data_IF_002974838106
#
_entry.id   IF_002974838106
#
_cell.length_a   1.000
_cell.length_b   1.000
_cell.length_c   1.000
_cell.angle_alpha   90.00
_cell.angle_beta   90.00
_cell.angle_gamma   90.00
#
_symmetry.space_group_name_H-M   'P 1'
#
loop_
_entity.id
_entity.type
_entity.pdbx_description
1 polymer ?
#
# COMPACT_ATOMS: atom_id res chain seq x y z
N UNK A 1 5.52 8.14 -12.95
CA UNK A 1 5.15 7.11 -12.88
C UNK A 1 4.45 6.78 -11.24
N UNK A 2 3.38 6.02 -10.92
CA UNK A 2 2.96 6.16 -9.58
C UNK A 2 3.03 5.46 -9.14
N UNK A 3 3.79 5.19 -7.60
CA UNK A 3 3.88 3.52 -7.06
C UNK A 3 2.73 3.57 -5.70
N UNK A 4 2.07 2.55 -5.57
CA UNK A 4 0.69 2.92 -4.64
C UNK A 4 1.64 1.56 -3.50
N UNK A 5 2.52 2.53 -2.19
CA UNK A 5 2.47 1.37 -1.22
C UNK A 5 1.05 0.87 -0.11
N UNK A 6 0.91 -0.34 -0.21
CA UNK A 6 -0.21 -0.95 -0.32
C UNK A 6 0.01 -1.49 1.00
N UNK A 7 -0.60 -1.08 2.54
CA UNK A 7 -0.05 -2.26 3.89
C UNK A 7 -1.22 -3.04 3.95
N UNK A 8 -0.87 -4.89 4.03
CA UNK A 8 -2.62 -5.51 4.76
C UNK A 8 -3.38 -4.50 5.64
N UNK A 9 -4.57 -4.99 4.99
CA UNK A 9 -5.68 -4.31 6.16
C UNK A 9 -5.63 -2.42 6.23
N UNK A 10 -4.87 -1.87 5.63
CA UNK A 10 -5.18 -0.88 5.31
C UNK A 10 -6.23 0.09 4.38
N UNK A 11 -6.22 1.41 4.80
CA UNK A 11 -7.12 2.06 4.04
C UNK A 11 -6.64 2.51 2.26
N UNK A 12 -5.50 2.03 2.39
CA UNK A 12 -5.28 2.21 0.68
C UNK A 12 -5.56 1.36 -0.27
N UNK A 13 -6.41 0.61 0.13
CA UNK A 13 -7.46 -0.79 -1.03
C UNK A 13 -8.48 0.77 -1.44
N UNK A 14 -8.85 1.66 -1.53
CA UNK A 14 -9.01 2.30 -1.94
C UNK A 14 -8.95 3.58 -3.09
N UNK A 15 -7.62 3.67 -2.85
CA UNK A 15 -6.73 4.39 -3.92
C UNK A 15 -6.58 3.18 -5.45
N UNK A 16 -6.46 1.85 -4.81
CA UNK A 16 -6.30 0.92 -5.62
C UNK A 16 -7.34 0.91 -6.85
N UNK A 17 -8.38 0.80 -6.03
CA UNK A 17 -9.58 1.01 -6.95
C UNK A 17 -10.10 2.63 -7.95
N UNK A 18 -9.33 3.56 -7.18
CA UNK A 18 -9.84 4.38 -7.85
C UNK A 18 -8.33 4.25 -8.91
N UNK A 19 -7.03 4.44 -9.23
CA UNK A 19 -6.28 4.16 -10.29
C UNK A 19 -6.92 3.29 -11.22
N UNK A 20 -7.62 2.05 -10.75
CA UNK A 20 -8.03 1.13 -11.62
C UNK A 20 -9.12 1.59 -12.73
N UNK A 21 -10.44 2.34 -12.12
CA UNK A 21 -11.42 3.16 -12.30
C UNK A 21 -10.75 4.02 -13.33
N UNK A 22 -10.08 4.79 -12.99
CA UNK A 22 -9.52 5.99 -14.46
C UNK A 22 -8.02 5.34 -15.48
N UNK A 23 -8.35 3.77 -15.05
CA UNK A 23 -7.22 3.74 -15.89
C UNK A 23 -5.72 4.30 -15.93
N UNK A 24 -5.21 4.52 -15.03
CA UNK A 24 -4.13 5.32 -14.77
C UNK A 24 -3.18 4.03 -14.48
N UNK A 25 -1.85 3.79 -15.04
CA UNK A 25 -0.57 3.47 -14.78
C UNK A 25 -0.27 3.39 -13.58
N UNK A 26 0.25 2.45 -12.46
CA UNK A 26 0.64 2.34 -11.61
C UNK A 26 1.64 1.08 -10.86
N UNK A 27 2.60 1.28 -10.34
CA UNK A 27 3.48 -0.25 -9.66
C UNK A 27 2.54 -0.40 -8.14
N UNK A 28 2.20 -1.70 -7.98
CA UNK A 28 1.78 -1.99 -6.72
C UNK A 28 3.10 -2.54 -5.82
N UNK A 29 3.31 -1.71 -4.77
CA UNK A 29 4.39 -2.00 -3.70
C UNK A 29 3.73 -2.76 -2.20
N UNK A 30 3.70 -4.24 -2.21
CA UNK A 30 2.85 -4.51 -0.91
C UNK A 30 4.19 -4.64 0.08
N UNK A 31 3.16 -4.51 1.29
CA UNK A 31 3.18 -4.40 2.30
C UNK A 31 2.90 -5.41 3.27
N UNK A 32 3.17 -6.41 4.77
CA UNK A 32 2.58 -7.37 5.57
C UNK A 32 3.21 -6.75 6.53
N UNK A 33 2.40 -6.84 7.73
CA UNK A 33 2.03 -6.88 9.36
C UNK A 33 2.74 -7.53 9.80
N UNK A 34 3.39 -7.08 10.59
CA UNK A 34 4.36 -8.05 11.96
C UNK A 34 3.36 -9.49 11.88
N UNK A 35 3.27 -10.39 12.03
CA UNK A 35 1.99 -11.26 12.35
C UNK A 35 2.52 -11.64 13.90
N UNK A 36 3.09 -11.26 14.46
CA UNK A 36 2.94 -11.03 16.03
C UNK A 36 2.55 -9.97 16.96
N UNK A 37 3.23 -8.60 16.06
CA UNK A 37 2.78 -7.41 16.85
C UNK A 37 1.63 -6.43 16.22
N UNK A 38 1.34 -7.19 15.07
CA UNK A 38 0.58 -6.21 13.95
C UNK A 38 1.02 -5.09 13.38
N UNK A 39 2.12 -4.70 14.02
CA UNK A 39 2.96 -3.74 13.66
C UNK A 39 3.27 -3.88 12.36
N UNK A 40 3.13 -2.18 11.61
CA UNK A 40 3.46 -2.13 10.20
C UNK A 40 5.34 -2.24 10.11
N UNK A 41 6.00 -2.91 8.78
CA UNK A 41 7.22 -3.04 8.56
C UNK A 41 7.93 -1.37 8.54
N UNK A 42 9.30 -1.98 9.35
CA UNK A 42 10.06 -0.53 9.81
C UNK A 42 10.09 0.22 8.26
N UNK A 43 10.30 -0.60 7.06
CA UNK A 43 10.39 0.04 5.64
C UNK A 43 9.52 1.06 5.24
N UNK A 44 8.25 0.61 6.05
CA UNK A 44 7.23 1.96 5.43
C UNK A 44 6.95 3.27 6.01
N UNK A 45 8.02 3.71 7.54
CA UNK A 45 8.27 4.99 8.28
C UNK A 45 8.93 5.72 7.56
N UNK A 46 9.74 5.23 5.68
CA UNK A 46 10.30 6.16 5.22
C UNK A 46 9.37 6.67 4.15
N UNK A 47 8.31 6.08 4.36
CA UNK A 47 7.62 6.60 2.85
C UNK A 47 6.12 7.69 3.31
N UNK A 48 6.23 7.42 4.53
CA UNK A 48 4.61 8.13 5.48
C UNK A 48 4.89 9.01 6.26
#
# INVERSE_FOLDING_TARGET
MITLHHLDQSRSFRILWLLEEIKQPYELKRYYRDSNTHLAPDSLKTIH
#
